data_IF_121939478375
#
_entry.id   IF_121939478375
#
_cell.length_a   1.000
_cell.length_b   1.000
_cell.length_c   1.000
_cell.angle_alpha   90.00
_cell.angle_beta   90.00
_cell.angle_gamma   90.00
#
_symmetry.space_group_name_H-M   'P 1'
#
loop_
_entity.id
_entity.type
_entity.pdbx_description
1 polymer ?
#
# COMPACT_ATOMS: atom_id res chain seq x y z
N UNK A 1 86.58 4.06 34.88
CA UNK A 1 85.96 3.80 33.27
C UNK A 1 85.01 2.60 32.97
N UNK A 2 85.30 1.26 34.11
CA UNK A 2 84.89 0.30 33.82
C UNK A 2 83.79 0.19 34.46
N UNK A 3 83.26 1.19 35.49
CA UNK A 3 82.05 1.75 36.17
C UNK A 3 81.10 2.32 35.61
N UNK A 4 81.48 3.42 34.81
CA UNK A 4 81.27 4.81 33.46
C UNK A 4 80.25 3.80 32.66
N UNK A 5 81.23 3.25 32.19
CA UNK A 5 80.76 2.49 30.97
C UNK A 5 79.43 1.54 30.99
N UNK A 6 79.49 0.66 32.46
CA UNK A 6 78.54 -0.27 32.67
C UNK A 6 77.14 0.37 32.56
N UNK A 7 77.35 1.61 33.09
CA UNK A 7 76.09 2.92 33.39
C UNK A 7 75.74 3.40 32.46
N UNK A 8 76.53 3.85 31.31
CA UNK A 8 75.90 3.67 29.96
C UNK A 8 75.11 2.91 29.30
N UNK A 9 75.97 1.59 29.72
CA UNK A 9 75.29 0.51 28.72
C UNK A 9 74.29 -0.19 29.01
N UNK A 10 73.69 -0.04 30.91
CA UNK A 10 72.51 -0.48 31.33
C UNK A 10 71.45 0.99 30.72
N UNK A 11 71.92 2.18 30.49
CA UNK A 11 70.84 3.06 30.41
C UNK A 11 70.63 2.76 28.70
N UNK A 12 71.76 2.64 27.85
CA UNK A 12 70.96 2.21 26.58
C UNK A 12 70.19 1.11 26.48
N UNK A 13 70.75 -0.07 27.05
CA UNK A 13 69.48 -0.79 27.15
C UNK A 13 68.25 -0.56 27.30
N UNK A 14 67.78 0.35 28.46
CA UNK A 14 66.53 0.40 29.18
C UNK A 14 66.09 1.63 28.32
N UNK A 15 66.68 2.71 27.40
CA UNK A 15 66.10 3.41 26.62
C UNK A 15 65.39 2.96 25.51
N UNK A 16 66.32 1.82 24.65
CA UNK A 16 66.14 0.75 23.64
C UNK A 16 64.31 0.11 23.46
N UNK A 17 64.71 -1.27 25.12
CA UNK A 17 63.78 -1.71 25.74
C UNK A 17 62.37 -0.40 25.94
N UNK A 18 62.46 0.56 26.38
CA UNK A 18 61.41 1.56 26.27
C UNK A 18 60.74 2.16 25.27
N UNK A 19 61.70 2.45 23.83
CA UNK A 19 61.59 2.82 22.89
C UNK A 19 60.67 1.59 22.09
N UNK A 20 61.30 0.35 22.37
CA UNK A 20 60.60 -1.14 21.72
C UNK A 20 59.26 -1.24 22.30
N UNK A 21 58.64 -1.12 23.60
CA UNK A 21 57.72 -1.34 24.16
C UNK A 21 57.05 -0.01 23.74
N UNK A 22 56.95 0.97 23.57
CA UNK A 22 56.46 2.55 23.43
C UNK A 22 55.95 1.85 21.89
N UNK A 23 56.71 1.51 20.87
CA UNK A 23 56.11 0.99 19.49
C UNK A 23 55.17 -0.27 19.51
N UNK A 24 55.21 -1.07 20.38
CA UNK A 24 54.81 -2.29 20.69
C UNK A 24 52.83 -1.88 20.95
N UNK A 25 53.08 -1.46 22.11
CA UNK A 25 51.79 -0.98 22.57
C UNK A 25 51.42 0.16 21.64
N UNK A 26 51.60 1.32 20.98
CA UNK A 26 51.17 1.71 19.98
C UNK A 26 50.56 0.76 18.88
N UNK A 27 51.47 -0.23 18.30
CA UNK A 27 50.62 -1.78 17.32
C UNK A 27 49.62 -2.25 18.00
N UNK A 28 49.08 -2.57 19.05
CA UNK A 28 48.33 -3.19 20.23
C UNK A 28 47.79 -2.00 19.76
N UNK A 29 47.56 -0.94 20.46
CA UNK A 29 46.51 -0.39 20.61
C UNK A 29 45.78 0.08 18.89
N UNK A 30 46.42 0.37 17.68
CA UNK A 30 46.03 0.42 15.92
C UNK A 30 45.05 -0.88 15.89
N UNK A 31 45.90 -2.34 16.86
CA UNK A 31 45.37 -2.98 15.86
C UNK A 31 43.59 -3.01 16.74
N UNK A 32 43.47 -2.80 17.94
CA UNK A 32 42.73 -2.78 18.94
C UNK A 32 41.43 -1.65 18.07
N UNK A 33 41.72 -0.79 17.96
CA UNK A 33 40.88 -0.04 17.22
C UNK A 33 40.17 -0.45 16.17
N UNK A 34 41.22 -0.88 15.41
CA UNK A 34 41.10 -1.50 13.99
C UNK A 34 40.24 -2.79 14.13
N UNK A 35 40.37 -3.38 15.32
CA UNK A 35 39.52 -4.51 16.08
C UNK A 35 38.18 -3.94 15.97
N UNK A 36 37.83 -2.91 16.74
CA UNK A 36 36.59 -2.63 17.43
C UNK A 36 36.04 -2.15 16.09
N UNK A 37 36.46 -0.83 15.59
CA UNK A 37 35.62 -0.76 14.07
C UNK A 37 35.01 -1.68 13.49
N UNK A 38 36.07 -3.00 13.17
CA UNK A 38 35.27 -3.64 12.83
C UNK A 38 33.82 -4.75 13.28
N UNK A 39 34.06 -4.29 14.63
CA UNK A 39 32.66 -4.80 15.31
C UNK A 39 31.50 -4.30 14.94
N UNK A 40 31.69 -3.10 15.51
CA UNK A 40 30.54 -1.87 15.27
C UNK A 40 30.31 -2.03 13.96
N UNK A 41 31.14 -2.15 12.63
CA UNK A 41 30.67 -2.12 10.98
C UNK A 41 29.86 -3.68 11.27
N UNK A 42 30.32 -4.74 11.58
CA UNK A 42 29.65 -5.89 11.74
C UNK A 42 28.34 -5.85 12.31
N UNK A 43 28.03 -5.37 13.55
CA UNK A 43 26.68 -4.92 14.53
C UNK A 43 25.85 -3.81 13.30
N UNK A 44 26.40 -2.86 12.87
CA UNK A 44 25.43 -2.39 11.66
C UNK A 44 25.57 -3.15 10.39
N UNK A 45 26.02 -3.81 10.14
CA UNK A 45 25.81 -4.54 9.04
C UNK A 45 24.25 -5.44 9.28
N UNK A 46 24.67 -6.17 10.08
CA UNK A 46 23.37 -7.06 11.34
C UNK A 46 22.09 -6.34 11.15
N UNK A 47 22.44 -5.22 11.89
CA UNK A 47 21.21 -4.53 11.97
C UNK A 47 20.45 -3.73 11.06
N UNK A 48 21.11 -3.34 9.50
CA UNK A 48 20.62 -3.06 8.43
C UNK A 48 19.73 -4.62 7.63
N UNK A 49 20.78 -5.99 7.53
CA UNK A 49 20.05 -7.00 7.38
C UNK A 49 19.23 -7.16 7.94
N UNK A 50 18.77 -7.05 9.06
CA UNK A 50 17.72 -7.29 10.34
C UNK A 50 16.54 -6.57 9.23
N UNK A 51 16.63 -5.24 9.12
CA UNK A 51 15.90 -4.28 8.80
C UNK A 51 15.44 -4.54 7.04
N UNK A 52 16.13 -4.87 6.15
CA UNK A 52 15.78 -6.16 5.01
C UNK A 52 14.86 -6.56 5.35
N UNK A 53 15.37 -7.72 6.00
CA UNK A 53 14.58 -9.02 6.43
C UNK A 53 13.08 -8.54 6.43
N UNK A 54 12.97 -7.50 7.17
CA UNK A 54 11.66 -6.91 7.18
C UNK A 54 10.70 -6.31 6.80
N UNK A 55 11.43 -5.38 5.65
CA UNK A 55 10.97 -4.99 4.58
C UNK A 55 10.32 -5.96 3.58
N UNK A 56 11.49 -7.11 3.33
CA UNK A 56 11.05 -8.03 2.69
C UNK A 56 9.78 -9.01 2.95
N UNK A 57 9.61 -8.92 4.02
CA UNK A 57 8.64 -9.36 5.04
C UNK A 57 6.95 -9.00 4.57
N UNK A 58 7.30 -7.67 5.01
CA UNK A 58 6.53 -6.70 4.85
C UNK A 58 5.99 -6.55 3.25
N UNK A 59 6.94 -6.45 2.25
CA UNK A 59 6.86 -6.80 1.15
C UNK A 59 5.73 -7.39 0.48
N UNK A 60 6.37 -8.90 0.68
CA UNK A 60 5.11 -10.14 0.58
C UNK A 60 3.92 -10.15 0.92
N UNK A 61 3.12 -9.32 2.24
CA UNK A 61 2.34 -8.95 2.90
C UNK A 61 1.91 -8.15 1.73
N UNK A 62 2.12 -7.15 1.43
CA UNK A 62 2.09 -6.10 0.66
C UNK A 62 1.45 -6.42 -1.00
N UNK A 63 2.44 -7.24 -1.23
CA UNK A 63 1.91 -7.89 -2.78
C UNK A 63 0.80 -9.20 -2.72
N UNK A 64 0.83 -9.78 -1.49
CA UNK A 64 -0.57 -10.69 -1.64
C UNK A 64 -1.81 -9.90 -1.52
N UNK A 65 -1.58 -8.19 -0.49
CA UNK A 65 -2.68 -7.47 -0.75
C UNK A 65 -3.37 -7.07 -1.91
N UNK A 66 -2.06 -6.74 -2.57
CA UNK A 66 -2.25 -6.30 -3.88
C UNK A 66 -2.36 -6.50 -5.27
N UNK A 67 -2.18 -8.05 -5.24
CA UNK A 67 -3.04 -9.39 -6.28
C UNK A 67 -4.50 -9.75 -6.22
N UNK A 68 -4.93 -9.49 -4.52
CA UNK A 68 -6.09 -9.15 -4.32
C UNK A 68 -6.80 -8.31 -4.65
N UNK A 69 -6.34 -7.45 -3.99
CA UNK A 69 -7.33 -6.28 -5.09
C UNK A 69 -7.30 -6.13 -6.66
N UNK A 70 -6.16 -6.23 -6.96
CA UNK A 70 -6.17 -6.50 -8.56
C UNK A 70 -7.03 -7.38 -9.13
N UNK A 71 -7.29 -8.47 -8.53
CA UNK A 71 -8.46 -9.45 -8.76
C UNK A 71 -9.58 -8.70 -8.64
N UNK A 72 -9.88 -7.98 -7.47
CA UNK A 72 -11.24 -7.55 -7.11
C UNK A 72 -11.57 -6.50 -7.90
N UNK A 73 -10.52 -5.41 -8.42
CA UNK A 73 -10.81 -4.59 -9.59
C UNK A 73 -10.83 -5.17 -11.07
N UNK A 74 -9.85 -6.43 -11.08
CA UNK A 74 -10.77 -6.46 -12.48
C UNK A 74 -12.04 -7.68 -12.54
N UNK A 75 -12.38 -8.16 -11.72
CA UNK A 75 -13.68 -8.53 -11.46
C UNK A 75 -15.05 -7.71 -11.54
N UNK A 76 -14.71 -6.62 -11.15
CA UNK A 76 -15.40 -5.60 -10.79
C UNK A 76 -15.74 -4.54 -11.83
N UNK A 77 -14.52 -4.35 -12.60
CA UNK A 77 -14.81 -3.77 -14.11
C UNK A 77 -14.87 -4.43 -14.93
N UNK A 78 -14.78 -5.62 -14.86
CA UNK A 78 -15.26 -6.76 -16.22
C UNK A 78 -16.96 -6.79 -15.80
N UNK A 79 -17.32 -6.54 -14.94
CA UNK A 79 -18.98 -6.89 -14.32
C UNK A 79 -19.55 -5.31 -14.74
N UNK A 80 -19.01 -4.29 -14.70
CA UNK A 80 -19.49 -3.03 -14.90
C UNK A 80 -19.00 -3.13 -16.80
N UNK A 81 -18.17 -3.20 -17.21
CA UNK A 81 -17.78 -3.19 -18.91
C UNK A 81 -19.04 -3.94 -19.70
N UNK A 82 -19.62 -5.60 -18.74
CA UNK A 82 -20.34 -6.00 -19.11
C UNK A 82 -21.90 -5.32 -18.77
N UNK A 83 -22.33 -4.91 -18.17
CA UNK A 83 -23.24 -4.09 -17.48
C UNK A 83 -23.42 -3.19 -18.51
N UNK A 84 -22.75 -2.15 -18.33
CA UNK A 84 -22.79 -1.21 -19.84
C UNK A 84 -22.82 -1.18 -20.99
N UNK A 85 -22.19 -2.04 -21.67
CA UNK A 85 -22.43 -2.71 -23.17
C UNK A 85 -24.24 -3.35 -23.19
N UNK A 86 -24.74 -3.97 -22.42
CA UNK A 86 -25.82 -4.16 -22.35
C UNK A 86 -27.00 -3.22 -22.22
N UNK A 87 -26.57 -1.70 -21.19
CA UNK A 87 -27.07 -0.63 -21.39
C UNK A 87 -27.25 0.16 -22.72
N UNK A 88 -25.68 0.19 -23.05
CA UNK A 88 -25.77 0.70 -24.54
C UNK A 88 -26.81 0.23 -25.57
N UNK A 89 -26.57 -1.09 -25.46
CA UNK A 89 -27.11 -1.88 -26.88
C UNK A 89 -29.22 -1.57 -26.20
N UNK A 90 -29.59 -1.21 -25.24
CA UNK A 90 -30.92 -1.08 -24.91
C UNK A 90 -31.64 -2.51 -24.99
N UNK A 91 -30.76 -3.37 -23.92
CA UNK A 91 -31.35 -4.89 -23.79
C UNK A 91 -32.27 -4.93 -22.74
N UNK A 92 -33.10 -5.71 -23.24
CA UNK A 92 -34.20 -5.78 -22.13
C UNK A 92 -35.32 -4.42 -22.37
N UNK A 93 -35.26 -3.56 -23.43
CA UNK A 93 -36.04 -2.65 -23.86
C UNK A 93 -37.23 -3.17 -24.88
N UNK A 94 -38.55 -2.82 -25.35
CA UNK A 94 -38.61 -2.78 -26.32
C UNK A 94 -37.52 -2.29 -28.00
N UNK A 95 -38.43 -3.17 -29.38
CA UNK A 95 -37.48 -2.77 -30.49
C UNK A 95 -37.56 -1.45 -30.79
N UNK A 96 -39.05 -0.83 -30.88
CA UNK A 96 -39.21 0.61 -31.07
C UNK A 96 -38.69 1.77 -30.19
N UNK A 97 -38.48 1.47 -29.10
CA UNK A 97 -37.49 2.02 -28.34
C UNK A 97 -36.43 2.03 -28.19
N UNK A 98 -35.77 0.88 -28.72
CA UNK A 98 -34.27 0.79 -29.28
C UNK A 98 -33.54 1.51 -30.10
N UNK A 99 -34.79 1.26 -31.36
CA UNK A 99 -34.49 1.91 -32.44
C UNK A 99 -34.48 3.56 -32.25
N UNK A 100 -35.47 4.29 -31.57
CA UNK A 100 -35.33 5.36 -31.42
C UNK A 100 -34.40 6.18 -30.66
N UNK A 101 -33.65 5.32 -30.14
CA UNK A 101 -32.45 5.95 -28.88
C UNK A 101 -31.56 5.31 -29.63
N UNK A 102 -31.08 4.72 -30.75
CA UNK A 102 -29.92 4.59 -31.73
C UNK A 102 -29.86 5.98 -32.49
N UNK A 103 -30.95 6.88 -32.96
CA UNK A 103 -30.90 7.82 -33.59
C UNK A 103 -30.28 9.23 -32.42
N UNK A 104 -30.11 8.93 -31.13
CA UNK A 104 -30.02 9.91 -30.07
C UNK A 104 -29.01 10.79 -30.25
N UNK A 105 -27.76 10.85 -30.82
CA UNK A 105 -26.92 11.49 -31.36
C UNK A 105 -27.22 12.57 -32.51
N UNK A 106 -28.04 11.37 -33.78
CA UNK A 106 -28.18 12.47 -34.35
C UNK A 106 -29.81 13.29 -34.30
N UNK A 107 -30.38 13.03 -33.62
CA UNK A 107 -31.45 14.03 -32.74
C UNK A 107 -31.32 14.51 -31.68
N UNK A 108 -30.88 15.76 -31.44
CA UNK A 108 -30.46 16.17 -29.94
C UNK A 108 -31.63 16.37 -29.31
N UNK A 109 -32.75 16.42 -29.38
CA UNK A 109 -33.84 16.89 -28.62
C UNK A 109 -34.30 15.51 -27.66
N UNK A 110 -33.82 13.87 -28.49
CA UNK A 110 -34.22 12.97 -27.60
C UNK A 110 -33.05 13.06 -26.19
N UNK A 111 -34.21 13.37 -25.59
CA UNK A 111 -33.11 13.11 -24.31
C UNK A 111 -33.08 12.12 -23.11
N UNK A 112 -33.94 11.15 -23.74
CA UNK A 112 -33.59 9.78 -22.65
C UNK A 112 -35.38 9.05 -22.78
N UNK A 113 -34.79 7.82 -22.20
CA UNK A 113 -35.86 7.01 -21.52
C UNK A 113 -35.95 7.30 -20.25
N UNK A 114 -37.27 6.82 -19.79
CA UNK A 114 -37.45 7.59 -18.37
C UNK A 114 -36.83 6.80 -17.50
N UNK A 115 -36.69 5.21 -17.66
CA UNK A 115 -35.46 4.56 -16.58
C UNK A 115 -34.41 4.97 -16.26
N UNK A 116 -33.79 5.80 -17.69
CA UNK A 116 -32.33 6.37 -17.29
C UNK A 116 -32.09 7.70 -16.48
N UNK A 117 -33.27 8.20 -16.76
CA UNK A 117 -33.21 9.79 -16.40
C UNK A 117 -33.35 9.81 -14.27
N UNK A 118 -34.21 8.42 -14.46
CA UNK A 118 -35.02 8.57 -12.97
C UNK A 118 -33.92 7.87 -12.12
N UNK A 119 -33.38 8.12 -10.84
CA UNK A 119 -32.53 7.47 -9.62
C UNK A 119 -33.54 7.38 -8.71
N UNK A 120 -33.61 6.03 -8.12
CA UNK A 120 -34.30 5.36 -6.93
C UNK A 120 -33.61 4.83 -5.80
N UNK A 121 -33.78 5.21 -4.31
CA UNK A 121 -32.89 4.25 -3.19
C UNK A 121 -33.38 2.37 -3.81
N UNK A 122 -32.73 1.72 -3.08
CA UNK A 122 -32.74 0.12 -3.46
C UNK A 122 -34.30 -0.36 -3.10
N UNK A 123 -34.78 0.03 -2.31
CA UNK A 123 -35.41 0.13 -1.16
C UNK A 123 -37.28 0.25 -1.72
N UNK A 124 -37.04 1.11 -2.93
CA UNK A 124 -37.79 1.78 -3.69
C UNK A 124 -38.39 1.00 -4.96
N UNK A 125 -36.81 1.05 -5.56
CA UNK A 125 -37.03 0.80 -6.67
C UNK A 125 -38.10 -0.42 -7.32
N UNK A 126 -38.61 -1.73 -6.48
CA UNK A 126 -39.80 -2.60 -6.46
C UNK A 126 -41.09 -1.61 -7.12
N UNK A 127 -41.26 -1.19 -5.86
CA UNK A 127 -42.71 0.42 -6.27
C UNK A 127 -42.48 1.35 -7.07
N UNK A 128 -41.60 2.11 -7.46
CA UNK A 128 -41.34 2.68 -8.45
C UNK A 128 -41.14 1.73 -9.90
N UNK A 129 -40.89 1.02 -10.01
CA UNK A 129 -41.19 -0.09 -11.05
C UNK A 129 -42.46 -0.31 -11.25
N UNK A 130 -42.87 -1.11 -10.37
CA UNK A 130 -45.12 -0.67 -10.26
C UNK A 130 -45.78 0.11 -10.65
N UNK A 131 -45.24 1.21 -9.92
CA UNK A 131 -45.59 2.93 -10.24
C UNK A 131 -46.03 3.09 -11.85
N UNK A 132 -44.72 3.15 -12.24
CA UNK A 132 -43.93 3.25 -13.52
C UNK A 132 -44.95 2.51 -14.79
N UNK A 133 -45.04 1.28 -14.51
CA UNK A 133 -45.33 0.23 -15.27
C UNK A 133 -44.73 0.28 -17.16
N UNK A 134 -46.02 0.28 -17.99
CA UNK A 134 -45.29 0.68 -19.40
C UNK A 134 -44.54 1.93 -19.71
N UNK A 135 -44.80 2.68 -18.61
CA UNK A 135 -44.30 4.23 -18.70
C UNK A 135 -42.56 4.36 -18.50
N UNK A 136 -42.22 3.36 -17.81
CA UNK A 136 -40.52 3.23 -17.51
C UNK A 136 -39.94 3.50 -18.92
N UNK A 137 -40.34 3.03 -20.26
CA UNK A 137 -39.94 2.55 -21.28
C UNK A 137 -40.36 3.80 -22.67
N UNK A 138 -41.12 5.18 -21.82
CA UNK A 138 -41.22 6.08 -22.80
C UNK A 138 -40.33 7.43 -22.97
N UNK A 139 -40.27 7.92 -23.50
CA UNK A 139 -38.87 8.55 -24.50
C UNK A 139 -39.20 10.18 -24.46
N UNK A 140 -38.54 10.40 -23.72
CA UNK A 140 -38.64 12.25 -22.80
C UNK A 140 -37.96 12.52 -24.30
N UNK A 141 -38.59 13.61 -24.50
CA UNK A 141 -37.96 14.60 -25.91
C UNK A 141 -38.05 15.99 -25.14
N UNK A 142 -37.40 16.88 -25.96
CA UNK A 142 -37.36 18.14 -25.53
C UNK A 142 -38.96 18.81 -26.16
N UNK A 143 -39.08 19.01 -27.56
CA UNK A 143 -40.41 19.58 -27.79
C UNK A 143 -41.14 18.48 -28.72
N UNK A 144 -42.03 18.61 -28.78
CA UNK A 144 -43.21 17.80 -29.81
C UNK A 144 -42.58 17.76 -31.50
N UNK A 145 -42.17 18.24 -31.93
CA UNK A 145 -41.50 18.45 -33.32
C UNK A 145 -41.08 17.46 -33.04
N UNK A 146 -40.28 16.68 -32.12
CA UNK A 146 -38.82 15.90 -31.72
C UNK A 146 -39.57 14.99 -31.86
N UNK A 147 -40.43 14.64 -31.05
CA UNK A 147 -41.30 13.53 -31.23
C UNK A 147 -41.98 12.74 -31.89
N UNK A 148 -42.68 13.68 -32.90
CA UNK A 148 -43.49 13.84 -34.12
C UNK A 148 -42.20 13.14 -35.16
N UNK A 149 -41.20 13.64 -35.51
CA UNK A 149 -40.18 13.16 -35.94
C UNK A 149 -39.71 11.47 -35.51
N UNK A 150 -40.02 11.49 -34.82
CA UNK A 150 -39.18 9.81 -34.34
C UNK A 150 -40.80 8.73 -34.00
N UNK A 151 -41.82 9.56 -34.22
CA UNK A 151 -43.05 8.71 -34.64
C UNK A 151 -43.24 7.93 -36.14
N UNK A 152 -42.93 9.57 -37.04
CA UNK A 152 -43.02 9.42 -38.25
C UNK A 152 -41.25 8.45 -38.95
N UNK A 153 -40.25 8.41 -38.27
CA UNK A 153 -39.23 7.41 -38.22
C UNK A 153 -39.83 5.85 -38.00
N UNK A 154 -40.16 5.57 -37.09
CA UNK A 154 -40.79 4.52 -36.44
C UNK A 154 -42.22 3.89 -37.22
N UNK A 155 -42.72 4.70 -38.04
CA UNK A 155 -44.14 4.37 -39.14
C UNK A 155 -42.92 3.97 -40.30
N UNK A 156 -42.18 4.74 -40.94
CA UNK A 156 -41.61 4.41 -41.77
C UNK A 156 -41.09 3.47 -41.65
N UNK A 157 -40.36 3.12 -40.88
CA UNK A 157 -39.51 1.72 -40.94
C UNK A 157 -39.96 0.79 -40.22
N UNK A 158 -41.43 0.72 -40.02
CA UNK A 158 -42.27 -0.30 -39.10
C UNK A 158 -41.76 -0.98 -38.29
N UNK A 159 -40.87 -0.37 -37.21
CA UNK A 159 -40.01 -0.74 -36.03
C UNK A 159 -40.85 -0.71 -34.99
N UNK A 160 -42.73 -0.43 -34.97
CA UNK A 160 -43.49 -0.69 -33.86
C UNK A 160 -44.08 0.65 -33.10
N UNK A 161 -44.26 1.11 -31.80
CA UNK A 161 -45.01 1.87 -31.17
C UNK A 161 -44.01 2.76 -30.04
N UNK A 162 -43.91 3.53 -29.95
CA UNK A 162 -43.27 4.30 -28.56
C UNK A 162 -44.07 5.26 -28.01
N UNK A 163 -44.47 5.64 -26.98
CA UNK A 163 -44.67 6.69 -26.11
C UNK A 163 -43.57 7.91 -25.89
N UNK A 164 -44.03 8.95 -26.28
CA UNK A 164 -43.09 10.12 -26.27
C UNK A 164 -44.01 11.11 -24.90
N UNK A 165 -42.99 11.38 -24.33
CA UNK A 165 -43.11 12.92 -23.18
C UNK A 165 -42.52 13.81 -23.35
N UNK A 166 -43.15 14.56 -24.60
CA UNK A 166 -42.42 16.05 -24.83
C UNK A 166 -42.26 16.94 -23.51
N UNK A 167 -41.19 17.48 -23.45
CA UNK A 167 -41.02 18.52 -22.11
C UNK A 167 -42.26 19.70 -22.29
N UNK A 168 -42.33 20.30 -23.57
CA UNK A 168 -42.90 21.83 -23.97
C UNK A 168 -44.04 21.21 -23.41
N UNK A 169 -44.95 20.11 -23.46
CA UNK A 169 -46.19 19.88 -23.12
C UNK A 169 -46.96 19.12 -22.00
N UNK A 170 -45.75 18.24 -21.57
CA UNK A 170 -46.25 17.46 -20.13
C UNK A 170 -45.90 18.48 -19.19
N UNK A 171 -47.20 18.42 -18.31
CA UNK A 171 -47.47 19.07 -17.53
C UNK A 171 -47.66 18.29 -16.14
N UNK A 172 -47.73 18.82 -14.87
CA UNK A 172 -48.53 17.87 -13.66
C UNK A 172 -49.83 17.67 -13.83
N UNK A 173 -50.25 16.63 -13.63
CA UNK A 173 -52.05 16.04 -13.11
C UNK A 173 -52.62 17.01 -11.70
N UNK A 174 -51.37 17.86 -11.19
CA UNK A 174 -52.05 18.58 -9.92
C UNK A 174 -51.44 17.89 -8.91
N UNK A 175 -51.31 18.07 -7.61
CA UNK A 175 -50.61 17.73 -6.28
C UNK A 175 -51.34 16.27 -5.84
N UNK A 176 -50.91 15.47 -4.78
CA UNK A 176 -51.72 14.53 -4.78
C UNK A 176 -53.08 14.84 -3.21
N UNK A 177 -54.19 14.43 -3.85
CA UNK A 177 -54.92 14.99 -2.89
C UNK A 177 -55.34 13.26 -2.24
N UNK A 178 -56.14 13.33 -1.17
CA UNK A 178 -56.24 14.62 -0.21
C UNK A 178 -54.98 14.48 0.73
N UNK A 179 -54.44 15.16 1.16
CA UNK A 179 -53.21 15.05 2.01
C UNK A 179 -52.94 14.22 3.21
N UNK A 180 -54.26 14.29 3.70
CA UNK A 180 -54.69 12.98 5.06
C UNK A 180 -54.20 11.97 4.98
N UNK A 181 -54.32 11.87 3.69
CA UNK A 181 -53.33 10.16 2.89
C UNK A 181 -51.88 9.78 3.41
N UNK A 182 -51.54 10.99 3.69
CA UNK A 182 -49.85 11.10 3.92
C UNK A 182 -49.83 10.39 5.17
N UNK A 183 -50.64 10.87 6.10
CA UNK A 183 -50.40 10.27 7.40
C UNK A 183 -51.18 8.80 8.03
N UNK A 184 -51.53 8.52 7.25
CA UNK A 184 -52.30 7.01 7.67
C UNK A 184 -50.86 6.29 7.74
N UNK A 185 -50.89 4.93 8.41
CA UNK A 185 -50.07 4.14 9.12
C UNK A 185 -49.68 3.29 7.30
N UNK A 186 -48.26 3.29 7.76
CA UNK A 186 -47.87 2.65 6.84
C UNK A 186 -47.07 2.71 5.37
N UNK A 187 -47.50 4.45 5.41
CA UNK A 187 -47.48 5.64 4.36
C UNK A 187 -45.61 5.57 4.15
N UNK A 188 -45.35 5.46 3.42
CA UNK A 188 -43.94 5.68 2.57
C UNK A 188 -43.87 7.10 1.82
N UNK A 189 -45.07 7.40 1.33
CA UNK A 189 -44.24 8.74 0.86
C UNK A 189 -45.47 8.67 -0.51
N UNK A 190 -45.17 10.05 -1.20
CA UNK A 190 -45.24 10.19 -2.65
C UNK A 190 -44.72 9.80 -3.69
N UNK A 191 -44.79 9.11 -4.52
CA UNK A 191 -43.69 8.35 -5.19
C UNK A 191 -42.92 9.16 -6.11
N UNK A 192 -43.28 10.55 -6.66
CA UNK A 192 -42.02 11.41 -6.95
C UNK A 192 -41.48 12.02 -6.23
N UNK A 193 -41.60 11.96 -4.88
CA UNK A 193 -40.13 12.46 -3.83
C UNK A 193 -39.75 11.09 -3.39
N UNK A 194 -40.07 10.06 -3.68
CA UNK A 194 -39.00 8.96 -3.60
C UNK A 194 -37.81 8.65 -4.43
N UNK A 195 -38.18 9.16 -5.96
CA UNK A 195 -36.88 9.37 -7.02
C UNK A 195 -36.01 10.39 -7.26
N UNK A 196 -35.09 10.81 -7.53
CA UNK A 196 -33.86 11.96 -7.60
C UNK A 196 -34.02 11.97 -9.43
N UNK A 197 -34.01 12.98 -10.14
CA UNK A 197 -33.87 13.44 -11.33
C UNK A 197 -33.22 15.05 -11.51
N UNK A 198 -32.66 15.16 -12.77
CA UNK A 198 -32.50 16.41 -12.87
C UNK A 198 -33.34 17.45 -12.97
N UNK A 199 -33.32 18.79 -12.34
CA UNK A 199 -34.22 19.98 -12.01
C UNK A 199 -34.86 19.92 -13.66
N UNK A 200 -34.73 19.70 -14.75
CA UNK A 200 -35.23 19.78 -15.77
C UNK A 200 -36.15 18.48 -16.38
N UNK A 201 -36.25 17.27 -15.16
CA UNK A 201 -37.41 16.36 -15.98
C UNK A 201 -38.25 15.99 -14.25
N UNK A 202 -38.31 17.54 -13.13
CA UNK A 202 -38.93 17.15 -12.57
C UNK A 202 -40.29 17.33 -12.87
N UNK A 203 -40.50 17.93 -14.07
CA UNK A 203 -42.21 17.97 -14.69
C UNK A 203 -42.78 16.59 -14.84
N UNK A 204 -41.88 16.18 -15.70
CA UNK A 204 -41.86 14.64 -16.03
C UNK A 204 -42.40 13.92 -14.84
N UNK A 205 -41.46 13.81 -14.10
CA UNK A 205 -41.49 12.87 -12.41
C UNK A 205 -42.95 13.30 -11.96
N UNK A 206 -43.30 14.55 -11.91
CA UNK A 206 -44.52 14.79 -11.39
C UNK A 206 -45.93 14.12 -11.74
N UNK A 207 -45.35 14.26 -13.39
CA UNK A 207 -46.64 13.78 -14.04
C UNK A 207 -46.66 12.69 -13.99
N UNK A 208 -45.80 11.52 -14.19
CA UNK A 208 -45.58 10.03 -13.99
C UNK A 208 -45.81 9.44 -12.48
N UNK A 209 -45.75 10.24 -11.56
CA UNK A 209 -45.44 10.02 -10.24
C UNK A 209 -46.36 10.25 -8.80
N UNK A 210 -46.40 12.06 -9.28
CA UNK A 210 -46.71 12.74 -8.87
C UNK A 210 -48.07 12.53 -8.08
N UNK A 211 -48.97 11.44 -8.11
CA UNK A 211 -50.40 10.93 -7.54
C UNK A 211 -50.34 9.47 -7.54
N UNK A 212 -48.94 8.61 -6.98
CA UNK A 212 -48.71 7.89 -6.59
C UNK A 212 -48.38 7.59 -5.40
N UNK A 213 -49.33 6.91 -4.46
CA UNK A 213 -49.21 6.70 -3.01
C UNK A 213 -48.13 5.45 -2.80
N UNK A 214 -46.73 5.44 -2.21
CA UNK A 214 -46.16 3.79 -2.10
C UNK A 214 -46.38 3.58 -0.60
N UNK A 215 -46.53 2.37 -0.16
CA UNK A 215 -47.10 1.99 1.26
C UNK A 215 -46.23 0.41 1.43
N UNK A 216 -45.59 0.47 2.71
CA UNK A 216 -45.17 -0.69 3.16
C UNK A 216 -45.71 -2.16 2.91
N UNK A 217 -46.76 -2.57 2.76
CA UNK A 217 -47.47 -3.51 2.66
C UNK A 217 -48.79 -3.03 2.25
N UNK A 218 -49.26 -4.27 1.30
CA UNK A 218 -50.61 -4.67 1.15
C UNK A 218 -51.47 -4.44 1.86
N UNK A 219 -51.99 -5.11 2.93
CA UNK A 219 -53.00 -4.74 3.86
C UNK A 219 -52.65 -3.68 4.37
N UNK A 220 -52.10 -2.48 4.66
CA UNK A 220 -52.12 -1.13 4.64
C UNK A 220 -52.93 -0.63 3.65
N UNK A 221 -52.20 -0.60 2.70
CA UNK A 221 -53.06 -0.03 1.32
C UNK A 221 -54.27 -0.71 1.37
N UNK A 222 -54.96 -1.99 1.48
CA UNK A 222 -56.02 -2.04 1.35
C UNK A 222 -57.21 -1.27 2.74
N UNK A 223 -56.47 -1.26 3.48
CA UNK A 223 -57.16 0.02 4.54
C UNK A 223 -57.31 1.78 4.11
N UNK A 224 -56.41 1.91 3.76
CA UNK A 224 -56.03 3.13 2.72
C UNK A 224 -57.00 3.46 1.93
N UNK A 225 -57.06 2.17 0.89
CA UNK A 225 -58.17 2.06 0.28
C UNK A 225 -59.38 2.01 0.57
N UNK A 226 -59.58 1.07 1.17
CA UNK A 226 -61.27 1.38 1.99
C UNK A 226 -61.56 2.50 2.59
N UNK A 227 -60.71 3.30 3.22
CA UNK A 227 -61.00 4.12 3.98
C UNK A 227 -61.07 5.75 2.50
N UNK A 228 -60.90 5.82 2.10
CA UNK A 228 -60.48 6.35 0.70
C UNK A 228 -61.81 6.15 -0.26
N UNK A 229 -62.59 5.30 -0.05
CA UNK A 229 -63.51 4.74 -0.99
C UNK A 229 -62.83 4.49 -2.58
N UNK A 230 -61.81 3.57 -2.43
CA UNK A 230 -60.94 3.40 -3.67
C UNK A 230 -60.88 4.84 -4.65
N UNK A 231 -60.45 5.91 -3.90
CA UNK A 231 -60.06 7.11 -5.15
C UNK A 231 -58.60 7.35 -5.40
N UNK A 232 -57.65 6.16 -4.50
CA UNK A 232 -56.00 6.84 -4.35
C UNK A 232 -56.17 5.28 -5.48
N UNK A 233 -54.26 5.59 -5.96
CA UNK A 233 -53.41 4.81 -6.82
C UNK A 233 -52.33 4.68 -5.79
N UNK A 234 -52.23 3.27 -5.35
CA UNK A 234 -51.46 3.03 -4.45
C UNK A 234 -50.10 2.18 -5.05
N UNK A 235 -48.83 1.37 -4.63
CA UNK A 235 -48.15 0.44 -4.85
C UNK A 235 -47.70 0.55 -3.30
N UNK A 236 -47.12 -0.59 -3.44
CA UNK A 236 -46.47 -1.71 -2.17
C UNK A 236 -45.10 -1.51 -2.31
N UNK A 237 -44.15 -1.56 -1.41
CA UNK A 237 -42.79 -1.91 -1.66
C UNK A 237 -42.32 -3.11 -1.79
N UNK A 238 -43.41 -4.25 -2.16
CA UNK A 238 -43.46 -5.61 -2.38
C UNK A 238 -43.87 -5.72 -3.94
N UNK A 239 -44.08 -4.92 -4.28
CA UNK A 239 -44.66 -4.83 -5.91
C UNK A 239 -46.18 -4.68 -6.00
N UNK A 240 -47.04 -4.48 -5.38
CA UNK A 240 -48.40 -5.07 -5.49
C UNK A 240 -49.43 -3.26 -6.17
N UNK A 241 -50.16 -3.51 -6.80
CA UNK A 241 -50.49 -1.99 -7.50
C UNK A 241 -52.19 -2.14 -6.99
N UNK A 242 -53.01 -1.32 -6.03
CA UNK A 242 -54.03 -0.93 -6.51
C UNK A 242 -54.87 0.50 -6.60
N UNK A 243 -55.26 0.09 -7.50
CA UNK A 243 -56.06 1.39 -9.02
C UNK A 243 -57.30 2.05 -8.10
N UNK A 244 -57.39 3.42 -8.71
CA UNK A 244 -58.52 3.77 -8.89
C UNK A 244 -60.14 2.76 -9.46
N UNK A 245 -60.77 2.78 -8.19
CA UNK A 245 -61.83 1.91 -8.96
C UNK A 245 -61.59 0.55 -8.30
N UNK A 246 -60.58 -0.17 -7.11
CA UNK A 246 -60.25 -1.08 -6.31
C UNK A 246 -60.01 -2.19 -7.32
N UNK A 247 -59.62 -2.11 -8.22
CA UNK A 247 -58.08 -3.09 -8.69
C UNK A 247 -57.22 -3.40 -8.51
N UNK A 248 -56.47 -4.69 -8.07
CA UNK A 248 -55.51 -4.90 -7.17
C UNK A 248 -54.86 -5.72 -8.16
N UNK A 249 -53.28 -5.49 -8.32
CA UNK A 249 -52.50 -6.41 -9.51
C UNK A 249 -51.71 -6.59 -8.32
N UNK A 250 -51.07 -8.09 -8.49
CA UNK A 250 -49.79 -8.40 -7.75
C UNK A 250 -49.30 -10.17 -8.10
N UNK A 251 -48.80 -10.45 -7.49
CA UNK A 251 -47.89 -12.08 -7.50
C UNK A 251 -46.73 -11.74 -7.09
N UNK A 252 -45.65 -12.76 -7.25
CA UNK A 252 -44.26 -12.79 -7.95
C UNK A 252 -43.39 -11.57 -8.89
N UNK A 253 -43.07 -10.95 -8.10
CA UNK A 253 -41.85 -9.86 -9.26
C UNK A 253 -41.37 -10.71 -9.85
N UNK A 254 -41.06 -10.87 -10.93
CA UNK A 254 -40.42 -10.90 -12.47
C UNK A 254 -39.52 -9.87 -12.23
N UNK A 255 -38.28 -10.46 -11.48
CA UNK A 255 -37.06 -9.16 -12.19
C UNK A 255 -36.34 -9.57 -13.51
N UNK A 256 -37.17 -9.65 -14.40
CA UNK A 256 -36.49 -10.43 -15.92
C UNK A 256 -36.33 -8.75 -16.31
N UNK A 257 -36.57 -7.75 -15.89
CA UNK A 257 -36.42 -6.21 -16.71
C UNK A 257 -36.23 -5.10 -15.96
N UNK A 258 -35.43 -5.36 -14.64
CA UNK A 258 -34.78 -4.26 -13.59
C UNK A 258 -34.19 -3.34 -14.34
N UNK A 259 -34.78 -2.25 -15.11
CA UNK A 259 -34.08 -1.24 -15.79
C UNK A 259 -33.78 -0.15 -14.56
N UNK A 260 -34.37 -0.02 -13.49
CA UNK A 260 -34.00 1.22 -12.45
C UNK A 260 -32.66 -0.13 -11.41
N UNK A 261 -32.73 -1.15 -11.54
CA UNK A 261 -32.15 -2.04 -10.84
C UNK A 261 -30.32 -2.08 -11.68
N UNK A 262 -30.72 -2.05 -12.85
CA UNK A 262 -29.38 -2.32 -13.83
C UNK A 262 -28.46 -0.72 -13.54
N UNK A 263 -29.53 0.39 -13.40
CA UNK A 263 -28.83 1.52 -14.00
C UNK A 263 -28.35 1.91 -12.45
N UNK A 264 -28.94 1.38 -11.04
CA UNK A 264 -28.32 1.48 -9.79
C UNK A 264 -27.39 0.86 -9.72
N UNK A 265 -27.27 -0.45 -10.09
CA UNK A 265 -25.61 -1.39 -9.82
C UNK A 265 -24.68 -0.99 -10.85
N UNK A 266 -24.77 -0.34 -12.34
CA UNK A 266 -23.91 0.59 -13.06
C UNK A 266 -23.61 1.42 -11.81
N UNK A 267 -23.87 2.62 -11.73
CA UNK A 267 -23.83 3.48 -10.25
C UNK A 267 -22.77 2.77 -9.32
N UNK A 268 -23.11 1.92 -8.56
CA UNK A 268 -22.61 1.78 -7.66
C UNK A 268 -21.52 0.76 -8.32
N UNK A 269 -21.28 0.41 -9.40
CA UNK A 269 -20.15 -0.38 -9.90
C UNK A 269 -18.91 0.51 -10.05
N UNK A 270 -19.25 1.80 -10.61
CA UNK A 270 -19.01 2.68 -11.29
C UNK A 270 -18.07 3.34 -9.80
N UNK A 271 -18.77 3.65 -8.23
CA UNK A 271 -18.15 4.20 -7.70
C UNK A 271 -17.01 3.08 -7.00
N UNK A 272 -17.79 1.74 -7.04
CA UNK A 272 -16.96 0.82 -6.20
C UNK A 272 -15.00 0.75 -6.87
N UNK A 273 -15.68 0.21 -8.61
CA UNK A 273 -14.25 0.31 -9.69
C UNK A 273 -13.35 1.59 -9.39
N UNK A 274 -13.75 2.73 -8.97
CA UNK A 274 -13.25 3.77 -8.51
C UNK A 274 -12.28 3.82 -7.61
N UNK A 275 -13.21 3.44 -6.59
CA UNK A 275 -12.57 3.22 -5.51
C UNK A 275 -11.39 2.05 -5.41
N UNK A 276 -11.69 1.08 -6.04
CA UNK A 276 -10.68 0.06 -5.95
C UNK A 276 -9.61 0.33 -6.74
N UNK A 277 -9.55 1.44 -8.11
CA UNK A 277 -8.66 2.13 -8.63
C UNK A 277 -7.54 2.66 -7.63
N UNK A 278 -8.53 3.69 -7.01
CA UNK A 278 -7.35 4.58 -5.96
C UNK A 278 -6.65 3.91 -4.41
N UNK A 279 -7.47 2.76 -4.72
CA UNK A 279 -6.32 1.49 -3.41
C UNK A 279 -5.51 1.44 -4.04
N UNK A 280 -5.80 0.48 -5.03
CA UNK A 280 -4.31 0.20 -5.86
C UNK A 280 -3.62 0.90 -6.42
N UNK A 281 -4.18 2.29 -6.57
CA UNK A 281 -2.40 3.13 -6.84
C UNK A 281 -2.32 3.82 -5.93
N UNK A 282 -2.72 3.62 -4.61
CA UNK A 282 -2.06 3.69 -3.64
C UNK A 282 -1.29 2.58 -2.92
N UNK A 283 -1.70 1.18 -2.99
CA UNK A 283 -1.08 0.50 -2.71
C UNK A 283 0.43 -0.22 -3.10
N UNK A 284 0.16 0.26 -4.87
CA UNK A 284 1.30 0.15 -5.84
C UNK A 284 2.40 1.44 -5.41
N UNK A 285 1.84 2.65 -4.74
CA UNK A 285 2.88 3.51 -4.56
C UNK A 285 3.73 3.11 -2.89
N UNK A 286 2.81 2.33 -2.41
CA UNK A 286 3.69 1.73 -0.79
C UNK A 286 4.40 0.55 -1.53
N UNK A 287 3.88 0.23 -2.14
CA UNK A 287 5.23 -1.29 -2.63
C UNK A 287 6.19 -0.46 -2.93
N UNK A 288 6.77 0.57 -4.29
CA UNK A 288 7.20 1.03 -4.83
C UNK A 288 8.17 2.18 -3.65
N UNK A 289 7.43 2.60 -2.66
CA UNK A 289 8.13 3.18 -1.52
C UNK A 289 8.80 2.51 -0.79
N UNK A 290 8.60 1.54 -0.79
CA UNK A 290 9.35 -0.25 0.57
C UNK A 290 10.25 -0.61 -0.59
N UNK A 291 9.97 -0.64 -1.98
CA UNK A 291 11.55 -1.35 -2.64
C UNK A 291 12.54 -0.49 -2.38
N UNK A 292 12.25 1.23 -3.09
CA UNK A 292 13.58 2.23 -2.96
C UNK A 292 13.80 1.78 -1.51
N UNK A 293 13.29 1.99 -0.38
CA UNK A 293 13.80 1.66 1.11
C UNK A 293 14.85 0.33 1.02
N UNK A 294 14.08 -0.80 0.86
CA UNK A 294 15.20 -1.82 0.73
C UNK A 294 16.32 -1.62 -0.16
N UNK A 295 16.36 -1.13 -1.45
CA UNK A 295 17.44 -0.80 -2.35
C UNK A 295 18.54 -0.09 -1.51
N UNK A 296 17.98 1.08 -1.07
CA UNK A 296 18.95 2.27 -0.44
C UNK A 296 19.43 1.13 1.17
N UNK A 297 18.74 0.59 1.88
CA UNK A 297 19.88 -0.30 2.43
C UNK A 297 20.32 -1.45 2.13
N UNK A 298 20.42 -2.27 1.10
CA UNK A 298 21.35 -2.99 0.62
C UNK A 298 22.43 -1.91 -0.35
N UNK A 299 22.30 -1.20 -1.00
CA UNK A 299 23.58 -0.21 -0.90
C UNK A 299 24.01 0.33 0.45
N UNK A 300 23.60 0.61 1.29
CA UNK A 300 24.32 1.21 2.36
C UNK A 300 25.07 -0.59 3.12
N UNK A 301 24.39 -1.10 2.96
CA UNK A 301 24.93 -2.84 3.44
C UNK A 301 26.28 -3.08 1.90
N UNK A 302 26.17 -2.97 0.76
CA UNK A 302 26.80 -3.00 0.03
C UNK A 302 28.59 -2.25 0.45
N UNK A 303 28.32 -1.12 1.37
CA UNK A 303 29.07 -0.02 1.07
C UNK A 303 29.89 -0.42 2.51
N UNK A 304 28.96 -0.90 3.41
CA UNK A 304 29.71 -1.52 4.72
C UNK A 304 30.41 -2.67 4.59
N UNK A 305 30.03 -3.75 3.75
CA UNK A 305 30.65 -4.85 3.63
C UNK A 305 32.12 -4.33 2.75
N UNK A 306 31.88 -3.54 1.62
CA UNK A 306 33.18 -2.76 1.19
C UNK A 306 34.42 -2.32 2.34
N UNK A 307 33.89 -1.89 3.19
CA UNK A 307 34.30 -0.85 3.86
C UNK A 307 34.91 -1.80 5.54
N UNK A 308 34.35 -3.00 5.57
CA UNK A 308 34.52 -4.29 6.08
C UNK A 308 36.02 -5.02 6.02
N UNK A 309 35.72 -4.88 4.57
CA UNK A 309 37.07 -5.38 3.35
C UNK A 309 38.05 -5.05 3.50
N UNK A 310 38.12 -3.72 3.31
CA UNK A 310 39.58 -2.93 3.52
C UNK A 310 39.83 -2.58 5.46
N UNK A 311 38.86 -3.00 6.39
CA UNK A 311 39.13 -3.28 7.08
C UNK A 311 40.15 -3.92 8.04
N UNK A 312 39.85 -5.16 7.27
CA UNK A 312 40.52 -6.79 7.75
C UNK A 312 41.80 -6.67 6.98
N UNK A 313 41.82 -5.91 5.86
CA UNK A 313 43.05 -6.24 5.43
C UNK A 313 44.11 -5.14 6.31
N UNK A 314 43.15 -3.77 7.04
CA UNK A 314 44.08 -3.12 7.71
C UNK A 314 44.17 -3.62 9.09
N UNK A 315 43.59 -4.59 9.36
CA UNK A 315 43.75 -5.30 10.51
C UNK A 315 44.75 -6.67 10.31
N UNK A 316 45.03 -7.32 9.48
CA UNK A 316 45.90 -8.15 9.34
C UNK A 316 47.55 -7.74 8.85
N UNK A 317 47.25 -6.27 8.49
CA UNK A 317 48.39 -5.42 8.00
C UNK A 317 48.84 -4.74 9.69
N UNK A 318 48.26 -4.84 10.44
CA UNK A 318 48.42 -4.38 11.95
C UNK A 318 48.82 -5.72 12.78
N UNK A 319 48.46 -6.90 12.21
CA UNK A 319 48.79 -7.90 12.73
C UNK A 319 50.53 -8.46 12.72
N UNK A 320 50.47 -8.44 11.70
CA UNK A 320 51.31 -8.25 10.62
C UNK A 320 52.79 -7.42 12.03
N UNK A 321 52.17 -6.35 11.74
CA UNK A 321 53.62 -5.31 12.38
C UNK A 321 53.21 -5.73 14.24
N UNK A 322 52.50 -6.01 14.76
CA UNK A 322 52.43 -6.64 16.10
C UNK A 322 53.65 -7.73 16.32
N UNK A 323 53.55 -8.40 15.40
CA UNK A 323 54.34 -10.21 15.24
C UNK A 323 55.99 -9.32 15.04
N UNK A 324 56.12 -8.76 13.70
CA UNK A 324 57.09 -7.71 13.44
C UNK A 324 57.78 -6.87 14.74
N UNK A 325 56.83 -6.32 15.29
CA UNK A 325 57.74 -5.96 16.28
C UNK A 325 57.98 -6.52 17.93
N UNK A 326 56.76 -7.58 17.93
CA UNK A 326 57.30 -8.65 18.94
C UNK A 326 58.76 -9.30 18.82
N UNK A 327 58.95 -9.52 17.60
CA UNK A 327 60.13 -10.21 16.89
C UNK A 327 61.15 -9.38 17.19
N UNK A 328 61.74 -7.89 17.17
CA UNK A 328 62.32 -6.91 17.62
C UNK A 328 62.50 -6.77 18.71
N UNK A 329 61.55 -7.00 19.36
CA UNK A 329 61.49 -7.11 21.32
C UNK A 329 62.21 -8.51 21.76
N UNK A 330 61.99 -9.18 21.37
CA UNK A 330 62.32 -10.61 21.61
C UNK A 330 63.79 -10.23 21.45
N UNK A 331 64.51 -10.31 19.59
CA UNK A 331 65.69 -10.12 19.62
C UNK A 331 66.70 -9.12 20.44
N UNK A 332 66.20 -7.95 20.96
CA UNK A 332 66.87 -6.95 21.69
C UNK A 332 67.20 -7.16 22.82
N UNK A 333 66.26 -7.82 23.79
CA UNK A 333 66.25 -8.59 24.95
C UNK A 333 67.26 -9.89 24.77
N UNK A 334 66.97 -10.81 23.71
CA UNK A 334 67.85 -12.16 23.42
C UNK A 334 69.66 -11.20 23.61
N UNK A 335 69.51 -10.56 22.92
CA UNK A 335 70.64 -9.72 22.77
C UNK A 335 71.53 -9.58 23.84
N UNK A 336 70.41 -8.52 24.63
CA UNK A 336 71.33 -8.10 25.65
C UNK A 336 71.57 -9.35 26.80
N UNK A 337 70.61 -10.38 27.03
CA UNK A 337 70.81 -11.07 27.35
C UNK A 337 71.91 -11.96 27.28
N UNK A 338 72.68 -12.23 25.88
CA UNK A 338 73.50 -13.04 25.43
C UNK A 338 75.28 -11.83 25.91
N UNK A 339 75.08 -10.87 25.69
CA UNK A 339 75.29 -9.59 26.66
C UNK A 339 76.28 -9.60 27.70
N UNK A 340 75.16 -9.70 28.40
CA UNK A 340 74.98 -10.11 29.93
C UNK A 340 76.24 -11.43 30.50
N UNK A 341 75.59 -12.77 29.72
CA UNK A 341 76.43 -13.70 29.62
C UNK A 341 77.99 -13.95 29.44
N UNK A 342 77.99 -13.09 28.23
CA UNK A 342 79.72 -12.62 27.99
C UNK A 342 80.18 -11.68 28.83
N UNK A 343 79.74 -10.90 29.36
CA UNK A 343 80.25 -10.34 30.36
C UNK A 343 80.25 -10.90 31.60
N UNK A 344 79.37 -12.13 32.36
CA UNK A 344 79.79 -12.47 33.12
C UNK A 344 80.83 -13.38 33.34
N UNK A 345 81.05 -14.23 32.12
CA UNK A 345 82.05 -14.89 31.29
C UNK A 345 83.05 -13.77 31.32
N UNK A 346 83.32 -13.22 30.60
CA UNK A 346 84.73 -12.47 31.01
C UNK A 346 85.36 -12.18 32.64
N UNK A 347 84.07 -11.53 33.45
CA UNK A 347 84.76 -11.47 34.65
C UNK A 347 84.77 -12.87 35.07
N UNK A 348 84.23 -13.51 35.36
CA UNK A 348 84.83 -14.86 35.96
C UNK A 348 85.96 -15.32 34.90
N UNK A 349 86.89 -14.92 34.13
CA UNK A 349 88.17 -15.25 33.39
C UNK A 349 88.96 -14.24 34.17
N UNK A 350 88.33 -12.96 34.51
CA UNK A 350 89.35 -11.77 34.80
C UNK A 350 89.92 -12.28 36.29
N UNK A 351 88.84 -12.73 36.89
CA UNK A 351 88.81 -13.53 38.26
C UNK A 351 89.57 -14.44 38.03
N UNK A 352 89.49 -15.59 38.25
CA UNK A 352 90.54 -16.72 37.80
C UNK A 352 91.69 -16.10 37.16
N UNK A 353 91.81 -15.39 36.26
CA UNK A 353 93.66 -14.54 36.38
C UNK A 353 94.49 -13.72 37.39
N UNK A 354 93.29 -13.08 37.82
CA UNK A 354 93.75 -12.55 39.32
C UNK A 354 94.00 -13.79 40.30
N UNK A 355 93.29 -14.81 40.72
CA UNK A 355 93.99 -15.82 41.85
C UNK A 355 94.78 -16.39 41.23
N UNK A 356 95.16 -16.47 40.05
CA UNK A 356 96.40 -17.36 39.72
C UNK A 356 97.22 -16.04 39.76
N UNK A 357 97.33 -15.52 39.54
CA UNK A 357 97.87 -13.93 39.52
C UNK A 357 98.89 -13.87 41.62
N UNK A 358 97.43 -13.68 41.93
CA UNK A 358 97.91 -13.80 43.63
C UNK A 358 98.98 -14.70 44.08
N UNK A 359 98.13 -16.16 43.48
CA UNK A 359 99.17 -17.49 43.47
C UNK A 359 100.94 -17.67 43.10
N UNK A 360 100.68 -17.45 42.11
CA UNK A 360 102.24 -17.00 41.85
C UNK A 360 103.15 -15.75 42.45
N UNK A 361 102.52 -14.79 43.03
CA UNK A 361 102.94 -13.87 43.45
C UNK A 361 103.12 -14.25 44.97
N UNK A 362 102.39 -15.41 45.56
CA UNK A 362 102.83 -15.45 46.68
C UNK A 362 103.72 -16.79 46.97
N UNK A 363 103.45 -17.83 46.03
CA UNK A 363 104.69 -18.49 45.52
C UNK A 363 106.04 -18.21 45.19
N UNK A 364 105.96 -16.67 44.57
CA UNK A 364 107.63 -16.08 44.15
C UNK A 364 107.87 -15.61 45.54
N UNK A 365 107.37 -15.01 45.99
CA UNK A 365 107.35 -14.54 47.28
C UNK A 365 107.89 -15.76 48.49
N UNK A 366 106.98 -17.02 48.48
CA UNK A 366 107.84 -17.70 49.00
C UNK A 366 109.25 -18.38 48.80
N UNK A 367 109.38 -18.51 47.81
CA UNK A 367 110.31 -19.20 46.55
C UNK A 367 111.61 -18.17 47.24
N UNK A 368 111.48 -16.47 47.17
CA UNK A 368 112.37 -15.48 47.43
C UNK A 368 112.62 -15.73 49.05
N UNK A 369 112.50 -15.92 49.68
CA UNK A 369 112.39 -16.33 51.28
C UNK A 369 112.87 -17.64 51.50
N UNK A 370 112.88 -18.73 51.01
CA UNK A 370 113.33 -19.92 50.84
C UNK A 370 115.21 -19.35 50.23
N UNK A 371 115.60 -18.54 49.67
CA UNK A 371 116.70 -18.81 49.06
C UNK A 371 117.33 -17.70 49.66
N UNK A 372 116.71 -16.87 51.05
CA UNK A 372 117.63 -16.35 51.98
C UNK A 372 117.61 -17.12 53.03
N UNK A 373 117.15 -18.45 53.28
CA UNK A 373 117.54 -19.00 54.38
C UNK A 373 118.84 -19.44 53.93
#
# INVERSE_FOLDING_TARGET
DLRMSRGLGDVYKRQEEEEQQTILTTARKQYDEITSQIENANEECEHLNLSVMKIQEKLKEQNTKLEAEQTAYHREASRLDSLRNIAERYDGYGNSIRRVMEQKERVPGIQGVVADLIQVNKDYEIAIETALGGSIQNIVTDNEQTAKTMIEFLKKNRYGRATFLPMSSISPRGEFTPKEALKEPGVVGIASELVSVASQYQQITKFLLGRVLVVDNIDHAIAIGKKYRHSLRMVTTEGESLSPGGSMTGGAFRNNSNLLGRRREIEELETKVSQLKQNLTEMQNAVEENKNQRNRLRDAIAGFQEKLRQKYIEQNTARMNIKQQEKKAEEIRSGYAQINRDQAEIKRQVMEIRQDHDRIARELENSKQDEKE
#
